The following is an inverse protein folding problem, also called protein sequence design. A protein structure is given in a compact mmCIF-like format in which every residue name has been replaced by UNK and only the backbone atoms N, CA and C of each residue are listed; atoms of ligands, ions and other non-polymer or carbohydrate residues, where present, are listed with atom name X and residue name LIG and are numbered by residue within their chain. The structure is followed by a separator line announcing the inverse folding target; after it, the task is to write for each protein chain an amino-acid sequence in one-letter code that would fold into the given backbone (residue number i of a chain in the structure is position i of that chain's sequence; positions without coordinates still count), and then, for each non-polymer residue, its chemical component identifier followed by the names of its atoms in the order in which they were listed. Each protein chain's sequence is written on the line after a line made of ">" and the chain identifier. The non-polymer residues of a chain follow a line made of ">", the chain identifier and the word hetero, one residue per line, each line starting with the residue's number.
data_IF_066208450891
#
_entry.id   IF_066208450891
#
_cell.length_a   1.000
_cell.length_b   1.000
_cell.length_c   1.000
_cell.angle_alpha   90.00
_cell.angle_beta   90.00
_cell.angle_gamma   90.00
#
_symmetry.space_group_name_H-M   'P 1'
#
loop_
_entity.id
_entity.type
_entity.pdbx_description
1 polymer ?
#
# COMPACT_ATOMS: atom_id res chain seq x y z
N UNK A 1 -7.90 14.24 11.55
CA UNK A 1 -8.72 13.08 12.05
C UNK A 1 -8.53 12.81 13.03
N UNK A 2 -9.76 13.60 14.12
CA UNK A 2 -10.22 13.09 15.66
C UNK A 2 -11.09 12.87 16.11
N UNK A 3 -10.84 12.04 17.66
CA UNK A 3 -12.27 11.68 17.98
C UNK A 3 -13.07 12.82 18.36
N UNK A 4 -12.18 13.95 19.08
CA UNK A 4 -12.64 15.15 19.25
C UNK A 4 -11.74 16.16 18.59
N UNK A 5 -12.59 17.44 17.73
CA UNK A 5 -11.52 17.80 16.98
C UNK A 5 -11.07 19.21 18.24
N UNK A 6 -11.39 19.42 19.15
CA UNK A 6 -11.24 20.33 20.17
C UNK A 6 -10.18 19.63 21.38
N UNK A 7 -10.15 17.99 21.42
CA UNK A 7 -8.98 17.40 22.60
C UNK A 7 -8.20 16.65 21.45
N UNK A 8 -7.33 16.70 20.65
CA UNK A 8 -6.57 16.59 19.77
C UNK A 8 -5.55 15.20 20.92
N UNK A 9 -5.56 14.36 20.49
CA UNK A 9 -4.91 12.94 21.21
C UNK A 9 -3.39 12.55 20.13
N UNK A 10 -2.44 12.32 20.90
CA UNK A 10 -0.86 11.61 20.40
C UNK A 10 -2.00 10.49 19.54
N UNK A 11 -1.33 10.48 18.13
CA UNK A 11 -1.12 9.54 17.19
C UNK A 11 0.03 9.28 16.35
N UNK A 12 -0.19 7.77 16.00
CA UNK A 12 0.60 7.74 14.48
C UNK A 12 0.94 9.18 13.40
N UNK A 13 1.74 8.85 13.10
CA UNK A 13 2.12 9.68 11.78
C UNK A 13 1.45 9.00 10.37
N UNK A 14 0.50 9.66 9.63
CA UNK A 14 0.67 9.19 7.90
C UNK A 14 2.28 8.94 7.61
N UNK A 15 3.15 9.64 7.92
CA UNK A 15 4.61 9.16 7.30
C UNK A 15 4.68 7.55 7.80
N UNK A 16 4.32 7.08 8.57
CA UNK A 16 4.81 6.22 9.55
C UNK A 16 5.27 4.41 8.84
N UNK A 17 6.23 4.18 8.97
CA UNK A 17 6.74 3.26 8.23
C UNK A 17 7.00 2.00 9.15
N UNK A 18 6.57 1.34 9.92
CA UNK A 18 7.26 0.42 10.79
C UNK A 18 8.01 -0.80 10.97
N UNK A 19 7.89 -1.08 9.43
CA UNK A 19 9.28 -1.81 8.86
C UNK A 19 9.48 -1.93 7.64
N UNK A 20 10.74 -1.64 7.27
CA UNK A 20 11.15 -1.32 6.24
C UNK A 20 12.79 -2.87 6.38
N UNK A 21 12.74 -3.31 5.19
CA UNK A 21 14.06 -4.17 4.71
C UNK A 21 14.57 -4.00 3.01
N UNK A 22 16.09 -3.39 3.33
CA UNK A 22 16.08 -3.56 2.12
C UNK A 22 17.68 -4.18 2.07
N UNK A 23 17.86 -4.63 0.49
CA UNK A 23 18.96 -5.73 0.43
C UNK A 23 19.46 -5.60 -0.75
N UNK A 24 21.21 -5.83 -1.13
CA UNK A 24 21.29 -5.91 -2.51
C UNK A 24 22.69 -6.33 -2.90
N UNK A 25 22.18 -7.32 -4.04
CA UNK A 25 23.84 -8.05 -4.32
C UNK A 25 24.00 -8.16 -6.03
N UNK A 26 25.27 -7.59 -5.59
CA UNK A 26 25.88 -7.28 -6.98
C UNK A 26 26.95 -7.82 -7.28
N UNK A 27 27.28 -8.93 -8.64
CA UNK A 27 28.01 -9.49 -9.02
C UNK A 27 29.36 -9.38 -9.95
N UNK A 28 30.50 -8.91 -10.42
CA UNK A 28 31.02 -8.07 -11.09
C UNK A 28 32.00 -9.29 -11.31
N UNK A 29 32.13 -9.78 -13.03
CA UNK A 29 33.33 -10.43 -13.00
C UNK A 29 33.81 -10.17 -14.73
N UNK A 30 34.95 -9.86 -14.41
CA UNK A 30 35.54 -9.86 -15.89
C UNK A 30 36.52 -10.99 -16.27
N UNK A 31 36.52 -10.66 -18.06
CA UNK A 31 36.51 -11.72 -18.76
C UNK A 31 37.11 -11.27 -20.13
N UNK A 32 37.82 -12.16 -21.00
CA UNK A 32 38.11 -12.15 -22.11
C UNK A 32 39.42 -11.84 -21.94
N UNK A 33 40.62 -11.42 -23.03
CA UNK A 33 41.57 -11.04 -23.24
C UNK A 33 41.57 -9.39 -22.62
N UNK A 34 42.75 -9.45 -21.42
CA UNK A 34 43.50 -8.63 -20.60
C UNK A 34 42.56 -8.36 -19.98
N UNK A 35 41.44 -8.83 -19.20
CA UNK A 35 40.17 -8.52 -19.21
C UNK A 35 39.31 -7.29 -19.42
N UNK A 36 39.52 -7.28 -20.41
CA UNK A 36 38.48 -5.70 -20.95
C UNK A 36 37.30 -6.04 -21.01
N UNK A 37 36.51 -7.29 -21.32
CA UNK A 37 35.28 -7.12 -21.21
C UNK A 37 34.67 -7.61 -19.15
N UNK A 38 33.64 -6.76 -18.92
CA UNK A 38 32.97 -7.10 -17.95
C UNK A 38 31.17 -7.15 -17.34
N UNK A 39 31.06 -8.20 -17.05
CA UNK A 39 29.66 -8.74 -17.15
C UNK A 39 29.45 -8.15 -15.61
N UNK A 40 28.29 -7.43 -15.31
CA UNK A 40 27.62 -7.25 -14.20
C UNK A 40 26.46 -7.61 -14.05
N UNK A 41 25.57 -8.27 -12.57
CA UNK A 41 24.28 -8.43 -12.69
C UNK A 41 23.96 -8.38 -11.49
N UNK A 42 23.11 -7.80 -11.03
CA UNK A 42 22.36 -7.18 -9.50
C UNK A 42 21.35 -7.52 -8.94
N UNK A 43 21.02 -7.75 -8.05
CA UNK A 43 19.41 -7.67 -7.40
C UNK A 43 19.41 -7.08 -5.82
N UNK A 44 18.19 -5.84 -6.45
CA UNK A 44 17.76 -5.38 -5.08
C UNK A 44 16.45 -5.48 -4.85
N UNK A 45 16.56 -5.92 -3.29
CA UNK A 45 15.45 -6.02 -2.65
C UNK A 45 14.91 -4.78 -1.98
N UNK A 46 13.57 -4.39 -1.84
CA UNK A 46 13.09 -3.58 -0.93
C UNK A 46 11.52 -3.86 -0.54
N UNK A 47 11.52 -4.22 0.38
CA UNK A 47 10.33 -4.35 1.54
C UNK A 47 9.54 -3.16 2.72
N UNK A 48 8.89 -2.93 2.41
CA UNK A 48 8.33 -2.05 3.90
C UNK A 48 6.71 -2.29 3.58
N UNK A 49 6.40 -1.92 5.04
CA UNK A 49 4.98 -2.07 5.55
C UNK A 49 4.31 -0.37 4.61
N UNK A 50 3.14 -0.95 4.37
CA UNK A 50 2.31 -0.42 3.20
C UNK A 50 1.76 0.78 3.97
N UNK A 51 1.29 1.92 3.33
CA UNK A 51 0.87 3.13 4.10
C UNK A 51 -0.27 2.99 5.16
N UNK A 52 0.16 4.09 6.21
CA UNK A 52 -0.58 3.74 7.20
C UNK A 52 -2.29 4.38 6.74
N UNK A 53 -3.57 3.75 7.55
CA UNK A 53 -4.51 4.37 7.08
C UNK A 53 -5.42 4.54 8.35
N UNK A 54 -6.57 5.35 8.27
CA UNK A 54 -7.92 5.66 9.35
C UNK A 54 -9.34 5.16 8.79
N UNK A 55 -10.06 4.46 9.74
CA UNK A 55 -11.24 4.45 9.60
C UNK A 55 -11.71 5.60 9.77
N UNK A 56 -12.77 5.76 9.40
CA UNK A 56 -13.37 7.31 9.14
C UNK A 56 -15.47 6.96 9.27
N UNK A 57 -16.02 7.63 9.70
CA UNK A 57 -17.32 7.60 8.95
C UNK A 57 -17.61 8.33 7.52
N UNK A 58 -18.78 8.43 7.22
CA UNK A 58 -18.87 9.31 5.72
C UNK A 58 -20.14 9.94 6.37
N UNK A 59 -19.94 11.34 6.62
CA UNK A 59 -21.19 12.09 7.26
C UNK A 59 -20.76 12.14 8.72
N UNK A 60 -21.12 13.82 9.39
CA UNK A 60 -20.56 13.82 10.55
C UNK A 60 -21.82 13.67 11.92
N UNK A 61 -20.96 12.76 11.95
CA UNK A 61 -21.36 11.89 13.73
C UNK A 61 -21.18 12.73 14.68
N UNK A 62 -20.69 13.54 15.08
CA UNK A 62 -19.98 14.39 16.17
C UNK A 62 -20.43 15.72 16.42
N UNK A 63 -20.88 16.61 14.53
CA UNK A 63 -21.47 17.60 14.54
C UNK A 63 -20.88 18.96 14.71
N UNK A 64 -19.65 18.65 14.43
CA UNK A 64 -18.36 19.26 13.88
C UNK A 64 -18.11 19.90 12.49
N UNK A 65 -19.47 19.95 11.61
CA UNK A 65 -19.66 19.94 10.04
C UNK A 65 -18.75 19.11 9.51
N UNK A 66 -17.90 18.61 9.80
CA UNK A 66 -16.56 17.35 9.27
C UNK A 66 -17.35 16.46 8.50
N UNK A 67 -17.79 15.69 7.88
CA UNK A 67 -18.57 14.68 6.62
C UNK A 67 -17.60 13.55 7.00
N UNK A 68 -16.05 13.96 6.92
CA UNK A 68 -14.69 12.69 6.26
C UNK A 68 -13.63 12.41 7.91
N UNK A 69 -13.95 12.85 8.70
CA UNK A 69 -13.09 13.28 9.87
C UNK A 69 -13.30 12.65 11.19
N UNK A 70 -14.30 11.65 11.19
CA UNK A 70 -14.42 11.15 12.56
C UNK A 70 -14.64 9.69 12.59
N UNK A 71 -13.45 9.26 13.59
CA UNK A 71 -12.77 8.01 13.43
C UNK A 71 -14.20 7.13 14.23
N UNK A 72 -14.53 6.10 13.19
CA UNK A 72 -15.35 5.24 13.45
C UNK A 72 -14.94 3.97 15.21
N UNK A 73 -16.29 4.06 15.52
CA UNK A 73 -15.92 3.80 16.92
C UNK A 73 -16.22 1.75 16.07
N UNK A 74 -15.37 1.25 16.88
CA UNK A 74 -15.57 -0.55 15.80
C UNK A 74 -16.28 -1.58 16.86
N UNK A 75 -17.96 -1.29 16.74
CA UNK A 75 -18.99 -2.07 17.65
C UNK A 75 -18.67 -3.23 17.84
N UNK A 76 -18.92 -3.90 19.51
CA UNK A 76 -19.58 -5.16 19.40
C UNK A 76 -20.31 -6.02 19.13
N UNK A 77 -20.47 -7.31 18.69
CA UNK A 77 -21.35 -7.65 17.92
C UNK A 77 -22.87 -7.82 18.35
N UNK A 78 -23.38 -7.72 19.88
CA UNK A 78 -24.27 -6.79 20.33
C UNK A 78 -24.88 -5.08 20.50
N UNK A 79 -23.55 -4.54 19.82
CA UNK A 79 -24.06 -2.81 20.05
C UNK A 79 -24.26 -3.03 18.09
N UNK A 80 -23.97 -3.87 17.20
CA UNK A 80 -24.32 -3.84 16.25
C UNK A 80 -25.82 -4.35 15.81
N UNK A 81 -26.25 -4.97 16.57
CA UNK A 81 -27.79 -5.56 17.00
C UNK A 81 -28.52 -4.24 16.83
N UNK A 82 -27.77 -3.16 17.87
CA UNK A 82 -28.67 -2.25 18.17
C UNK A 82 -28.74 -0.99 17.28
N UNK A 83 -27.35 -1.03 16.58
CA UNK A 83 -27.28 -0.08 15.15
C UNK A 83 -29.07 0.10 14.09
N UNK A 84 -28.79 1.17 14.33
CA UNK A 84 -30.44 1.18 12.84
C UNK A 84 -29.57 1.29 11.85
N UNK A 85 -30.00 0.15 10.54
CA UNK A 85 -29.88 0.84 9.58
C UNK A 85 -30.80 0.78 8.43
N UNK A 86 -29.91 2.02 7.33
CA UNK A 86 -31.18 2.44 6.26
C UNK A 86 -30.68 1.18 5.26
N UNK A 87 -31.66 0.46 4.50
CA UNK A 87 -31.54 -0.35 3.72
C UNK A 87 -31.36 0.53 2.23
N UNK A 88 -30.81 -0.08 1.45
CA UNK A 88 -30.76 0.49 -0.20
C UNK A 88 -30.83 -0.42 -0.99
N UNK A 89 -31.08 -0.39 -2.26
CA UNK A 89 -31.87 -1.15 -3.43
C UNK A 89 -30.97 -2.70 -3.65
N UNK A 90 -29.37 -2.32 -3.28
CA UNK A 90 -28.85 -3.34 -3.23
C UNK A 90 -28.37 -3.99 -1.97
N UNK A 91 -29.25 -4.08 -0.89
CA UNK A 91 -28.88 -4.55 0.51
C UNK A 91 -29.37 -4.22 1.34
N UNK A 92 -30.71 -5.05 2.31
CA UNK A 92 -31.59 -4.58 2.99
C UNK A 92 -30.74 -4.37 4.53
N UNK A 93 -32.05 -3.63 5.40
CA UNK A 93 -30.92 -3.56 6.68
C UNK A 93 -30.48 -4.89 6.92
N UNK A 94 -30.94 -5.82 6.71
CA UNK A 94 -30.23 -7.28 7.80
C UNK A 94 -29.03 -7.59 7.10
N UNK A 95 -29.06 -7.47 6.30
CA UNK A 95 -27.81 -7.73 5.28
C UNK A 95 -26.49 -7.14 5.85
N UNK A 96 -26.87 -5.74 5.85
CA UNK A 96 -26.27 -4.74 6.11
C UNK A 96 -25.23 -5.11 7.59
N UNK A 97 -26.30 -5.45 8.13
CA UNK A 97 -26.00 -5.80 9.63
C UNK A 97 -25.36 -6.69 10.19
N UNK A 98 -25.46 -7.94 8.35
CA UNK A 98 -25.07 -9.51 8.54
C UNK A 98 -23.55 -8.98 8.31
N UNK A 99 -23.59 -7.94 7.14
CA UNK A 99 -22.20 -8.11 6.31
C UNK A 99 -21.14 -6.89 7.44
N UNK A 100 -21.61 -6.59 8.20
CA UNK A 100 -21.32 -5.47 8.93
C UNK A 100 -20.50 -6.44 10.01
N UNK A 101 -20.88 -7.45 10.99
CA UNK A 101 -20.54 -8.12 11.43
C UNK A 101 -19.47 -9.20 11.28
N UNK A 102 -19.96 -9.52 9.89
CA UNK A 102 -18.94 -10.53 9.06
C UNK A 102 -17.19 -9.26 8.70
N UNK A 103 -17.64 -8.56 8.01
CA UNK A 103 -16.56 -7.85 8.18
C UNK A 103 -15.40 -7.11 9.36
N UNK A 104 -16.28 -6.93 10.55
CA UNK A 104 -15.73 -6.91 11.89
C UNK A 104 -14.97 -8.05 12.35
N UNK A 105 -15.47 -9.31 11.88
CA UNK A 105 -14.74 -10.49 12.91
C UNK A 105 -13.50 -11.15 11.51
N UNK A 106 -13.58 -10.32 10.29
CA UNK A 106 -12.38 -10.80 9.25
C UNK A 106 -11.60 -10.10 9.00
N UNK A 107 -11.50 -8.92 9.39
CA UNK A 107 -10.44 -7.54 9.37
C UNK A 107 -9.60 -7.56 10.05
N UNK A 108 -8.08 -7.74 9.65
CA UNK A 108 -7.28 -7.72 11.04
C UNK A 108 -7.27 -7.22 12.25
N UNK A 109 -6.90 -5.45 12.21
CA UNK A 109 -6.91 -4.65 13.15
C UNK A 109 -8.11 -4.69 13.91
N UNK A 110 -9.69 -4.78 13.35
CA UNK A 110 -11.10 -4.35 13.92
C UNK A 110 -11.32 -5.34 14.87
N UNK A 111 -11.10 -6.62 14.03
CA UNK A 111 -11.60 -8.04 15.28
C UNK A 111 -10.96 -7.92 16.35
N UNK A 112 -9.47 -7.54 16.73
CA UNK A 112 -8.97 -7.02 18.04
C UNK A 112 -9.09 -6.33 18.55
N UNK A 113 -9.60 -4.90 18.37
CA UNK A 113 -10.15 -3.48 19.00
C UNK A 113 -11.19 -3.34 18.79
N UNK A 114 -12.12 -4.13 19.01
CA UNK A 114 -13.88 -4.60 19.36
C UNK A 114 -14.24 -3.66 20.28
N UNK A 115 -15.24 -2.57 20.59
CA UNK A 115 -15.47 -1.45 21.66
C UNK A 115 -14.31 -0.54 21.63
N UNK A 116 -14.29 -0.06 21.13
CA UNK A 116 -13.10 0.89 21.03
C UNK A 116 -13.01 1.71 19.49
N UNK A 117 -12.95 3.20 19.82
CA UNK A 117 -12.13 3.60 18.40
C UNK A 117 -11.11 3.23 17.86
N UNK A 118 -11.23 3.71 16.20
CA UNK A 118 -10.97 3.69 15.56
C UNK A 118 -8.99 3.99 15.91
N UNK A 119 -7.87 3.58 16.04
CA UNK A 119 -7.00 4.86 16.00
C UNK A 119 -6.56 5.69 15.21
N UNK A 120 -6.15 6.60 14.68
CA UNK A 120 -5.62 7.61 13.72
C UNK A 120 -4.38 6.88 13.61
N UNK A 121 -4.25 6.50 11.99
CA UNK A 121 -3.08 6.21 11.31
C UNK A 121 -2.81 4.26 12.02
N UNK A 122 -3.91 3.67 12.74
CA UNK A 122 -3.94 2.44 13.07
C UNK A 122 -3.68 1.18 12.48
N UNK A 123 -3.41 1.44 11.53
CA UNK A 123 -3.26 0.08 10.67
C UNK A 123 -2.59 0.33 9.05
N UNK A 124 -2.05 -0.59 8.97
CA UNK A 124 -0.88 -0.38 7.33
C UNK A 124 -1.50 -1.17 6.43
N UNK A 125 -1.58 -0.40 5.74
CA UNK A 125 -1.85 -1.78 4.58
C UNK A 125 -1.09 -2.50 3.99
N UNK A 126 -1.15 -3.31 2.96
CA UNK A 126 -0.52 -4.61 2.81
C UNK A 126 1.11 -4.14 2.78
N UNK A 127 2.37 -5.56 3.55
CA UNK A 127 3.31 -4.98 3.24
C UNK A 127 3.91 -5.67 2.11
N UNK A 128 4.89 -4.35 1.40
CA UNK A 128 4.78 -4.39 -0.04
C UNK A 128 6.79 -4.88 0.02
N UNK A 129 7.07 -5.75 -1.42
CA UNK A 129 7.66 -6.27 -1.43
C UNK A 129 8.31 -6.23 -3.22
N UNK A 130 9.18 -5.22 -3.46
CA UNK A 130 9.91 -5.35 -5.02
C UNK A 130 11.23 -5.44 -4.65
N UNK A 131 11.35 -6.21 -6.27
CA UNK A 131 13.09 -6.85 -6.48
C UNK A 131 13.04 -5.89 -7.88
N UNK A 132 14.40 -5.37 -8.05
CA UNK A 132 14.81 -4.54 -9.35
C UNK A 132 15.99 -5.62 -9.69
N UNK A 133 16.17 -5.25 -11.13
CA UNK A 133 17.14 -6.30 -11.60
C UNK A 133 18.00 -5.53 -12.18
N UNK A 134 19.71 -5.69 -12.57
CA UNK A 134 20.30 -4.94 -12.79
C UNK A 134 21.32 -5.50 -14.02
N UNK A 135 21.26 -5.54 -15.36
CA UNK A 135 22.73 -6.51 -15.53
C UNK A 135 22.56 -5.61 -16.85
N UNK A 136 24.50 -5.18 -16.60
CA UNK A 136 25.35 -4.80 -17.36
C UNK A 136 26.44 -5.40 -17.79
N UNK A 137 26.35 -4.85 -19.34
CA UNK A 137 27.96 -5.31 -20.08
C UNK A 137 28.86 -4.91 -20.75
N UNK A 138 30.11 -4.60 -20.37
CA UNK A 138 31.07 -3.51 -20.96
C UNK A 138 31.79 -4.32 -21.88
N UNK A 139 32.21 -3.82 -23.28
CA UNK A 139 33.31 -4.09 -23.74
C UNK A 139 34.06 -3.15 -24.21
N UNK A 140 35.28 -3.92 -23.92
CA UNK A 140 36.45 -2.81 -23.72
C UNK A 140 37.44 -3.47 -25.13
N UNK A 141 38.06 -2.36 -25.64
CA UNK A 141 38.93 -2.95 -26.69
C UNK A 141 40.21 -1.75 -26.82
N UNK A 142 41.40 -2.06 -26.09
CA UNK A 142 42.67 -1.32 -26.18
C UNK A 142 43.54 -0.89 -27.50
N UNK A 143 43.50 0.66 -28.01
CA UNK A 143 44.26 1.32 -29.16
C UNK A 143 45.48 2.38 -28.61
N UNK A 144 46.46 1.24 -28.55
CA UNK A 144 48.00 1.96 -27.93
C UNK A 144 47.91 1.64 -26.77
N UNK A 145 47.90 2.98 -25.60
CA UNK A 145 48.02 3.47 -24.50
C UNK A 145 46.17 4.16 -24.30
N UNK A 146 45.39 3.56 -25.13
CA UNK A 146 43.86 4.26 -24.57
C UNK A 146 42.93 3.11 -24.75
N UNK A 147 42.08 2.99 -23.84
CA UNK A 147 40.94 2.11 -23.51
C UNK A 147 39.41 2.49 -24.29
N UNK A 148 39.30 2.12 -24.92
CA UNK A 148 37.64 2.54 -25.40
C UNK A 148 36.33 1.43 -24.96
N UNK A 149 35.97 1.46 -24.39
CA UNK A 149 34.52 0.65 -23.57
C UNK A 149 33.19 1.59 -24.02
N UNK A 150 32.00 0.49 -24.40
CA UNK A 150 31.22 0.10 -24.86
C UNK A 150 30.68 -0.66 -23.70
N UNK A 151 29.60 0.26 -23.17
CA UNK A 151 28.28 -0.84 -21.78
C UNK A 151 27.06 -0.09 -22.19
N UNK A 152 26.29 -1.69 -22.27
CA UNK A 152 25.09 -1.97 -22.60
C UNK A 152 24.57 -2.18 -21.07
N UNK A 153 23.43 -1.48 -20.57
CA UNK A 153 22.69 -1.61 -19.72
C UNK A 153 21.29 -2.15 -19.65
N UNK A 154 20.86 -3.06 -19.05
CA UNK A 154 19.31 -3.08 -18.80
C UNK A 154 19.10 -3.69 -16.94
N UNK A 155 17.89 -2.81 -16.44
CA UNK A 155 17.40 -2.28 -15.44
C UNK A 155 16.10 -2.95 -15.58
N UNK A 156 15.38 -3.27 -14.88
CA UNK A 156 13.69 -4.27 -14.57
C UNK A 156 13.47 -3.72 -13.14
N UNK A 157 12.98 -2.53 -13.02
CA UNK A 157 12.09 -2.10 -11.77
C UNK A 157 10.83 -3.19 -11.21
N UNK A 158 11.28 -4.12 -10.19
CA UNK A 158 9.58 -4.33 -10.00
C UNK A 158 9.79 -5.66 -11.06
N UNK A 159 11.10 -5.99 -11.01
CA UNK A 159 10.95 -7.68 -11.90
C UNK A 159 10.16 -8.74 -11.12
N UNK A 160 9.79 -9.04 -10.07
CA UNK A 160 8.75 -10.09 -9.77
C UNK A 160 7.44 -9.96 -10.44
N UNK A 161 6.93 -8.27 -10.57
CA UNK A 161 5.63 -8.63 -11.29
C UNK A 161 5.68 -8.30 -13.01
N UNK A 162 6.85 -8.28 -13.64
CA UNK A 162 7.30 -9.19 -14.56
C UNK A 162 6.64 -10.36 -15.06
N UNK A 163 7.55 -11.17 -13.75
CA UNK A 163 7.48 -12.85 -13.46
C UNK A 163 5.82 -12.82 -13.40
N UNK A 164 5.24 -12.19 -12.18
CA UNK A 164 3.99 -12.69 -11.52
C UNK A 164 3.41 -11.58 -11.86
N UNK A 165 1.99 -11.14 -12.02
CA UNK A 165 0.89 -9.92 -12.04
C UNK A 165 1.07 -9.24 -10.92
N UNK A 166 0.69 -10.76 -9.81
CA UNK A 166 -0.08 -10.32 -8.65
C UNK A 166 1.20 -9.91 -7.46
N UNK A 167 2.69 -10.27 -7.97
CA UNK A 167 3.87 -9.79 -7.13
C UNK A 167 4.05 -8.70 -7.75
N UNK A 168 5.10 -8.23 -6.33
CA UNK A 168 5.28 -6.29 -6.54
C UNK A 168 4.21 -5.14 -6.39
N UNK A 169 3.11 -5.55 -5.81
CA UNK A 169 2.15 -4.80 -5.89
C UNK A 169 2.34 -3.89 -4.41
N UNK A 170 2.05 -2.44 -5.04
CA UNK A 170 1.93 -1.63 -4.13
C UNK A 170 0.12 -0.71 -3.88
N UNK A 171 -0.06 -0.80 -2.56
CA UNK A 171 -1.37 -0.70 -2.40
C UNK A 171 -1.75 0.96 -1.87
N UNK A 172 -2.72 1.10 -2.50
CA UNK A 172 -3.47 2.56 -1.76
C UNK A 172 -5.12 2.41 -0.99
N UNK A 173 -5.45 3.18 0.25
CA UNK A 173 -6.70 2.95 0.68
C UNK A 173 -7.48 3.79 0.05
N UNK A 174 -7.33 4.18 -1.24
CA UNK A 174 -8.65 5.18 -1.76
C UNK A 174 -7.84 6.31 -2.50
N UNK A 175 -8.89 7.43 -2.90
CA UNK A 175 -8.68 8.24 -3.80
C UNK A 175 -7.42 9.44 -2.85
N UNK A 176 -7.07 9.70 -1.59
CA UNK A 176 -7.02 10.60 -0.63
C UNK A 176 -5.96 9.65 0.51
N UNK A 177 -5.78 8.19 0.11
CA UNK A 177 -5.40 7.53 0.86
C UNK A 177 -5.11 7.83 2.52
N UNK A 178 -5.74 8.19 3.17
CA UNK A 178 -5.21 8.05 4.73
C UNK A 178 -6.80 7.92 5.13
N UNK A 179 -8.25 8.11 4.93
CA UNK A 179 -9.41 7.84 5.42
C UNK A 179 -9.94 6.73 4.46
N UNK A 180 -10.77 6.06 5.08
CA UNK A 180 -11.37 4.62 4.34
C UNK A 180 -12.82 5.21 5.44
N UNK A 181 -14.24 4.97 4.72
CA UNK A 181 -15.20 5.08 5.11
C UNK A 181 -16.48 3.90 4.92
N UNK A 182 -16.21 2.72 5.71
CA UNK A 182 -16.60 1.88 5.73
C UNK A 182 -18.20 1.83 6.09
N UNK A 183 -18.65 2.82 6.54
CA UNK A 183 -19.92 3.59 7.83
C UNK A 183 -20.03 4.36 7.13
N UNK A 184 -21.60 4.57 6.96
CA UNK A 184 -21.96 5.67 6.50
C UNK A 184 -23.17 6.43 7.34
N UNK A 185 -22.96 7.38 8.48
CA UNK A 185 -24.03 7.53 9.04
C UNK A 185 -24.95 9.04 8.08
N UNK A 186 -26.15 8.90 8.71
CA UNK A 186 -27.15 9.45 7.82
C UNK A 186 -27.93 10.14 8.84
N UNK A 187 -27.40 10.63 9.59
CA UNK A 187 -27.89 11.11 11.09
C UNK A 187 -29.03 10.51 12.06
N UNK A 188 -29.73 10.94 12.64
CA UNK A 188 -30.49 9.85 14.29
C UNK A 188 -30.26 8.84 14.20
N UNK A 189 -29.13 8.35 14.13
CA UNK A 189 -28.70 7.15 14.87
C UNK A 189 -28.71 6.16 13.38
N UNK A 190 -28.91 6.18 12.41
CA UNK A 190 -28.97 5.49 11.45
C UNK A 190 -28.06 5.82 11.03
N UNK A 191 -27.44 4.39 10.15
CA UNK A 191 -26.43 4.07 9.22
C UNK A 191 -26.50 3.39 7.54
N UNK A 192 -25.62 3.29 6.75
CA UNK A 192 -25.42 2.49 6.03
C UNK A 192 -23.94 2.08 6.47
N UNK A 193 -24.04 0.59 5.82
CA UNK A 193 -22.51 0.17 5.47
C UNK A 193 -22.37 -0.76 4.41
N UNK A 194 -21.40 -0.17 3.79
CA UNK A 194 -21.19 -0.60 2.31
C UNK A 194 -20.27 -1.66 2.39
N UNK A 195 -20.56 -2.98 1.56
CA UNK A 195 -20.52 -4.48 1.26
C UNK A 195 -18.72 -4.18 0.96
N UNK A 196 -17.38 -4.69 1.96
CA UNK A 196 -16.34 -4.45 1.51
C UNK A 196 -16.33 -5.13 0.02
N UNK A 197 -16.87 -6.19 -0.41
CA UNK A 197 -16.35 -6.28 -1.85
C UNK A 197 -16.38 -5.68 -2.83
N UNK A 198 -17.36 -4.37 -2.57
CA UNK A 198 -18.11 -3.57 -3.32
C UNK A 198 -17.22 -2.44 -3.24
N UNK A 199 -16.80 -2.05 -2.27
CA UNK A 199 -15.68 -0.87 -1.73
C UNK A 199 -14.44 -1.98 -0.89
N UNK A 200 -13.62 -2.45 -1.31
CA UNK A 200 -12.47 -2.95 -1.03
C UNK A 200 -11.31 -1.56 -0.16
N UNK A 201 -10.59 -1.84 1.03
CA UNK A 201 -10.55 -1.24 1.75
C UNK A 201 -8.84 -0.45 1.07
N UNK A 202 -8.70 -1.46 0.43
CA UNK A 202 -7.49 -1.42 -0.37
C UNK A 202 -7.67 -1.33 -2.06
N UNK A 203 -7.31 -0.68 -2.79
CA UNK A 203 -7.05 -0.86 -4.38
C UNK A 203 -5.49 -1.17 -4.47
N UNK A 204 -5.14 -1.99 -5.91
CA UNK A 204 -3.87 -1.84 -6.13
C UNK A 204 -3.48 -0.67 -7.20
N UNK A 205 -2.38 -0.22 -6.46
CA UNK A 205 -2.07 0.81 -7.60
C UNK A 205 -1.31 0.54 -8.72
N UNK A 206 -2.02 1.18 -10.13
CA UNK A 206 -1.64 0.50 -11.21
C UNK A 206 -0.37 1.27 -11.88
N UNK A 207 0.48 2.53 -10.94
CA UNK A 207 1.45 2.70 -11.73
C UNK A 207 2.55 2.23 -11.13
N UNK A 208 2.61 1.95 -9.59
CA UNK A 208 3.34 1.74 -8.46
C UNK A 208 3.40 0.03 -8.85
N UNK A 209 2.61 -0.68 -9.02
CA UNK A 209 2.74 -2.29 -9.01
C UNK A 209 3.33 -2.57 -9.99
N UNK A 210 3.30 -1.80 -11.57
CA UNK A 210 3.82 -2.20 -12.87
C UNK A 210 5.70 -2.43 -12.84
N UNK A 211 6.14 -3.67 -13.61
CA UNK A 211 7.49 -3.49 -13.80
C UNK A 211 7.97 -2.31 -14.96
N UNK A 212 9.37 -1.63 -14.68
CA UNK A 212 9.89 -1.10 -15.69
C UNK A 212 10.65 -1.15 -16.44
N UNK A 213 11.10 -1.55 -17.27
CA UNK A 213 12.59 -1.27 -18.23
C UNK A 213 13.39 -0.35 -18.80
N UNK A 214 14.70 -0.14 -18.85
CA UNK A 214 15.54 0.93 -18.70
C UNK A 214 16.38 0.00 -19.55
N UNK A 215 16.80 0.59 -20.73
CA UNK A 215 17.93 0.27 -21.30
C UNK A 215 18.82 1.45 -21.42
N UNK A 216 20.37 1.17 -21.28
CA UNK A 216 21.37 2.40 -21.13
C UNK A 216 22.76 1.76 -22.55
N UNK A 217 22.71 3.05 -22.94
CA UNK A 217 24.30 2.68 -23.20
C UNK A 217 25.12 4.00 -23.17
N UNK A 218 26.61 3.44 -23.07
CA UNK A 218 27.66 4.63 -22.20
C UNK A 218 28.91 4.21 -23.38
N UNK A 219 29.32 4.94 -23.61
CA UNK A 219 30.64 5.43 -24.35
C UNK A 219 31.60 6.03 -23.42
N UNK A 220 33.22 5.15 -23.66
CA UNK A 220 34.22 5.62 -22.58
C UNK A 220 35.17 5.65 -23.50
N UNK A 221 36.22 6.64 -23.76
CA UNK A 221 37.29 6.69 -24.56
C UNK A 221 38.71 7.44 -23.43
#
# INVERSE_FOLDING_TARGET
>A
TYRFSNNPELANSGYNVPHTVKASAFYHFNWGTNKLFTTTVGLIYQGQSGSPYSLVYSGDINGDNGTSNDLIFIPTDAQVDQMQFLGTDAYTAEQQRANLKQWLATTRYVKDHRGEYFERYGDNLPFESHFDFHFGQKFGIRTGKYVHALELTLDIMNVANLLNKDWGRTFSSGYNSEFVSPITYKGDGVFQFANPSDMPLKYPSSYYSRWRGQVGLKYTF
#
